data_IF_844537435919
#
_entry.id   IF_844537435919
#
_cell.length_a   1.000
_cell.length_b   1.000
_cell.length_c   1.000
_cell.angle_alpha   90.00
_cell.angle_beta   90.00
_cell.angle_gamma   90.00
#
_symmetry.space_group_name_H-M   'P 1'
#
loop_
_entity.id
_entity.type
_entity.pdbx_description
1 polymer ?
#
# COMPACT_ATOMS: atom_id res chain seq x y z
N UNK A 1 40.69 55.86 -19.56
CA UNK A 1 41.92 56.06 -20.37
C UNK A 1 42.52 54.71 -19.95
N UNK A 2 43.09 54.30 -21.06
CA UNK A 2 43.75 52.98 -20.82
C UNK A 2 45.49 53.05 -21.26
N UNK A 3 46.36 51.92 -21.04
CA UNK A 3 47.23 51.73 -22.49
C UNK A 3 46.61 49.99 -22.21
N UNK A 4 47.01 49.47 -23.47
CA UNK A 4 47.77 49.12 -24.61
C UNK A 4 48.94 48.67 -24.36
N UNK A 5 48.99 47.88 -25.01
CA UNK A 5 50.59 47.31 -25.32
C UNK A 5 50.40 45.64 -25.55
N UNK A 6 51.17 44.30 -25.82
CA UNK A 6 51.63 44.27 -27.52
C UNK A 6 52.10 43.17 -27.27
N UNK A 7 51.45 42.67 -28.78
CA UNK A 7 51.86 41.43 -29.29
C UNK A 7 53.64 41.11 -29.05
N UNK A 8 53.01 39.25 -28.96
CA UNK A 8 54.55 39.16 -29.39
C UNK A 8 54.16 37.30 -30.47
N UNK A 9 54.53 37.09 -31.43
CA UNK A 9 54.82 36.46 -32.38
C UNK A 9 55.34 35.34 -32.31
N UNK A 10 55.63 34.16 -31.68
CA UNK A 10 56.75 33.39 -31.83
C UNK A 10 56.22 32.23 -32.84
N UNK A 11 56.57 32.14 -33.92
CA UNK A 11 56.61 31.17 -35.01
C UNK A 11 57.06 29.91 -34.39
N UNK A 12 56.53 28.86 -33.76
CA UNK A 12 57.13 27.20 -33.66
C UNK A 12 56.58 26.13 -35.12
N UNK A 13 57.26 26.06 -36.04
CA UNK A 13 56.66 25.02 -37.03
C UNK A 13 57.01 23.38 -36.11
N UNK A 14 56.37 22.45 -36.60
CA UNK A 14 56.15 21.38 -35.95
C UNK A 14 57.58 20.60 -36.64
N UNK A 15 57.71 19.52 -35.86
CA UNK A 15 58.84 18.69 -36.10
C UNK A 15 58.07 17.37 -36.81
N UNK A 16 58.20 17.19 -37.59
CA UNK A 16 57.19 15.84 -38.41
C UNK A 16 58.63 14.73 -37.41
N UNK A 17 57.74 13.96 -37.10
CA UNK A 17 58.22 12.42 -35.65
C UNK A 17 57.47 11.19 -35.22
N UNK A 18 57.50 10.26 -36.22
CA UNK A 18 57.02 8.71 -36.10
C UNK A 18 55.06 8.68 -35.73
N UNK A 19 54.66 8.06 -36.12
CA UNK A 19 53.67 7.44 -36.03
C UNK A 19 53.88 5.73 -35.70
N UNK A 20 53.77 5.56 -34.46
CA UNK A 20 54.12 4.29 -34.30
C UNK A 20 52.46 3.60 -33.88
N UNK A 21 52.17 2.79 -35.11
CA UNK A 21 50.81 1.87 -35.19
C UNK A 21 51.05 0.52 -34.21
N UNK A 22 50.03 1.27 -33.21
CA UNK A 22 50.15 0.35 -32.36
C UNK A 22 48.50 0.32 -31.46
N UNK A 23 47.47 -0.51 -32.25
CA UNK A 23 47.96 -1.86 -31.56
C UNK A 23 45.90 -2.33 -31.63
N UNK A 24 45.84 -3.15 -32.55
CA UNK A 24 44.65 -4.17 -32.18
C UNK A 24 44.59 -4.80 -30.96
N UNK A 25 43.92 -4.02 -29.75
CA UNK A 25 43.50 -4.94 -28.81
C UNK A 25 42.28 -4.21 -27.80
N UNK A 26 41.00 -4.56 -28.04
CA UNK A 26 39.97 -3.66 -26.98
C UNK A 26 38.44 -4.22 -27.80
N UNK A 27 38.34 -5.13 -28.62
CA UNK A 27 36.80 -5.42 -29.08
C UNK A 27 36.31 -6.83 -28.56
N UNK A 28 36.43 -7.03 -26.92
CA UNK A 28 35.79 -8.30 -26.68
C UNK A 28 35.14 -7.99 -25.19
N UNK A 29 35.34 -6.79 -24.64
CA UNK A 29 34.94 -6.96 -23.42
C UNK A 29 33.60 -6.58 -23.36
N UNK A 30 33.16 -5.59 -24.20
CA UNK A 30 31.96 -4.35 -24.34
C UNK A 30 30.44 -5.36 -24.65
N UNK A 31 31.20 -6.35 -25.58
CA UNK A 31 30.01 -7.30 -26.84
C UNK A 31 29.38 -8.23 -25.28
N UNK A 32 30.05 -8.47 -24.72
CA UNK A 32 29.84 -9.86 -23.49
C UNK A 32 28.92 -9.22 -22.28
N UNK A 33 29.17 -7.93 -22.13
CA UNK A 33 28.34 -7.24 -20.95
C UNK A 33 26.65 -7.23 -21.19
N UNK A 34 26.89 -6.85 -22.28
CA UNK A 34 25.59 -6.32 -22.68
C UNK A 34 24.04 -7.80 -22.55
N UNK A 35 24.43 -9.44 -23.47
CA UNK A 35 23.75 -10.43 -22.70
C UNK A 35 23.43 -10.27 -21.41
N UNK A 36 24.29 -10.32 -20.60
CA UNK A 36 24.46 -10.59 -19.23
C UNK A 36 23.40 -9.55 -18.49
N UNK A 37 23.49 -8.06 -18.66
CA UNK A 37 23.15 -7.35 -18.11
C UNK A 37 21.26 -7.57 -18.91
N UNK A 38 21.22 -8.35 -19.98
CA UNK A 38 19.36 -8.18 -19.92
C UNK A 38 18.64 -9.52 -19.03
N UNK A 39 20.15 -10.59 -19.31
CA UNK A 39 19.54 -12.00 -18.07
C UNK A 39 19.11 -11.03 -17.07
N UNK A 40 19.99 -10.45 -16.08
CA UNK A 40 20.25 -9.78 -15.02
C UNK A 40 18.45 -8.85 -14.50
N UNK A 41 18.30 -8.54 -15.67
CA UNK A 41 17.38 -7.91 -15.41
C UNK A 41 16.06 -8.10 -15.98
N UNK A 42 15.96 -9.30 -17.31
CA UNK A 42 15.09 -10.05 -17.16
C UNK A 42 14.93 -11.17 -15.74
N UNK A 43 16.01 -12.03 -15.33
CA UNK A 43 15.36 -12.02 -13.79
C UNK A 43 15.08 -11.53 -12.63
N UNK A 44 15.57 -10.23 -12.80
CA UNK A 44 15.04 -9.20 -11.75
C UNK A 44 13.66 -8.78 -11.95
N UNK A 45 13.32 -8.60 -13.11
CA UNK A 45 11.47 -8.94 -13.39
C UNK A 45 10.92 -9.62 -13.52
N UNK A 46 11.44 -11.14 -13.32
CA UNK A 46 10.33 -12.16 -13.47
C UNK A 46 10.52 -12.27 -11.82
N UNK A 47 11.43 -12.25 -11.22
CA UNK A 47 10.99 -12.26 -9.65
C UNK A 47 10.20 -11.14 -9.22
N UNK A 48 10.67 -9.98 -9.75
CA UNK A 48 9.57 -8.82 -9.05
C UNK A 48 7.59 -9.59 -9.82
N UNK A 49 7.34 -10.11 -11.09
CA UNK A 49 6.59 -10.55 -11.26
C UNK A 49 5.86 -11.85 -9.81
N UNK A 50 6.62 -12.62 -9.73
CA UNK A 50 6.43 -13.86 -9.24
C UNK A 50 6.41 -13.29 -7.16
N UNK A 51 7.24 -12.24 -7.02
CA UNK A 51 7.25 -11.69 -5.74
C UNK A 51 5.98 -10.80 -5.36
N UNK A 52 4.96 -10.41 -6.36
CA UNK A 52 4.04 -9.32 -6.13
C UNK A 52 2.88 -9.91 -4.89
N UNK A 53 3.27 -9.37 -3.75
CA UNK A 53 2.50 -9.45 -3.03
C UNK A 53 0.72 -10.23 -2.99
N UNK A 54 0.02 -10.70 -2.85
CA UNK A 54 -1.28 -11.20 -3.11
C UNK A 54 -2.18 -10.35 -2.94
N UNK A 55 -2.44 -9.75 -3.36
CA UNK A 55 -3.33 -8.19 -3.54
C UNK A 55 -5.27 -8.86 -3.40
N UNK A 56 -5.91 -7.92 -2.54
CA UNK A 56 -7.59 -8.45 -2.40
C UNK A 56 -8.10 -7.71 -3.32
N UNK A 57 -9.35 -7.15 -3.93
CA UNK A 57 -10.25 -5.84 -4.33
C UNK A 57 -10.49 -5.14 -3.26
N UNK A 58 -10.94 -4.02 -3.79
CA UNK A 58 -11.93 -3.08 -2.85
C UNK A 58 -12.72 -3.98 -1.98
N UNK A 59 -13.21 -3.01 -1.17
CA UNK A 59 -14.25 -4.08 -0.37
C UNK A 59 -15.38 -2.52 -0.09
N UNK A 60 -17.22 -3.03 0.07
CA UNK A 60 -17.86 -2.19 0.48
C UNK A 60 -18.67 -3.03 1.25
N UNK A 61 -19.27 -2.00 2.03
CA UNK A 61 -20.54 -2.03 3.50
C UNK A 61 -21.83 -2.59 2.90
N UNK A 62 -22.35 -4.12 2.44
CA UNK A 62 -23.89 -3.89 1.97
C UNK A 62 -24.67 -3.05 2.99
N UNK A 63 -25.71 -2.39 2.39
CA UNK A 63 -26.25 -1.58 3.17
C UNK A 63 -26.20 0.01 3.62
N UNK A 64 -24.52 0.32 3.55
CA UNK A 64 -24.47 1.58 4.01
C UNK A 64 -25.10 2.37 2.96
N UNK A 65 -25.92 3.06 3.40
CA UNK A 65 -26.42 4.66 2.85
C UNK A 65 -25.52 5.43 2.51
N UNK A 66 -24.06 5.41 2.46
CA UNK A 66 -22.94 6.53 2.05
C UNK A 66 -22.63 7.09 3.26
N UNK A 67 -23.24 8.18 3.97
CA UNK A 67 -22.69 9.04 4.70
C UNK A 67 -23.46 8.97 6.37
N UNK A 68 -24.39 8.85 6.48
CA UNK A 68 -25.42 8.07 7.82
C UNK A 68 -24.86 7.80 8.79
N UNK A 69 -24.18 8.44 10.07
CA UNK A 69 -23.89 7.89 11.05
C UNK A 69 -24.77 6.28 11.51
N UNK A 70 -24.39 5.51 12.09
CA UNK A 70 -25.80 4.21 11.93
C UNK A 70 -25.66 4.50 14.07
N UNK A 71 -27.03 5.05 14.13
CA UNK A 71 -27.14 4.73 14.93
C UNK A 71 -27.91 3.19 15.93
N UNK A 72 -26.54 3.38 16.71
CA UNK A 72 -26.77 1.85 17.76
C UNK A 72 -27.36 2.11 18.97
N UNK A 73 -28.54 1.44 19.52
CA UNK A 73 -29.45 1.17 20.74
C UNK A 73 -28.84 -0.27 21.55
N UNK A 74 -28.49 0.24 23.10
CA UNK A 74 -28.49 -0.48 24.20
C UNK A 74 -29.61 -1.73 23.87
N UNK A 75 -29.30 -3.05 24.20
CA UNK A 75 -30.94 -3.98 23.78
C UNK A 75 -30.55 -4.16 22.38
N UNK A 76 -30.35 -3.44 21.37
CA UNK A 76 -30.81 -4.01 19.91
C UNK A 76 -29.37 -4.56 19.63
N UNK A 77 -29.43 -5.05 18.11
CA UNK A 77 -28.74 -5.79 17.67
C UNK A 77 -27.74 -4.91 16.30
N UNK A 78 -26.57 -5.21 16.40
CA UNK A 78 -25.60 -5.00 15.23
C UNK A 78 -25.00 -5.88 14.34
N UNK A 79 -25.39 -5.17 13.37
CA UNK A 79 -24.95 -6.19 11.36
C UNK A 79 -23.82 -5.26 10.70
N UNK A 80 -23.27 -6.13 10.47
CA UNK A 80 -22.49 -5.48 9.51
C UNK A 80 -21.97 -6.39 8.32
N UNK A 81 -22.48 -6.41 6.96
CA UNK A 81 -21.78 -7.32 5.84
C UNK A 81 -20.90 -6.20 5.00
N UNK A 82 -19.34 -7.05 4.90
CA UNK A 82 -18.24 -6.18 4.12
C UNK A 82 -18.32 -7.35 2.87
N UNK A 83 -18.36 -6.70 1.65
CA UNK A 83 -17.85 -7.27 0.33
C UNK A 83 -17.22 -6.83 -0.61
N UNK A 84 -16.20 -8.41 -0.81
CA UNK A 84 -15.36 -7.77 -2.06
C UNK A 84 -16.06 -7.27 -3.31
N UNK A 85 -15.32 -6.00 -3.89
CA UNK A 85 -16.07 -5.64 -5.32
C UNK A 85 -15.49 -5.78 -6.44
N UNK A 86 -14.85 -7.54 -5.92
CA UNK A 86 -14.25 -8.40 -7.62
C UNK A 86 -13.75 -9.96 -6.87
N UNK A 87 -13.14 -10.43 -7.94
CA UNK A 87 -13.33 -12.01 -7.25
C UNK A 87 -11.52 -11.71 -5.93
N UNK A 88 -11.77 -12.96 -5.18
CA UNK A 88 -11.14 -13.08 -4.06
C UNK A 88 -10.53 -14.01 -4.03
N UNK A 89 -8.99 -14.16 -4.82
CA UNK A 89 -8.45 -15.67 -4.83
C UNK A 89 -7.53 -15.75 -3.02
N UNK A 90 -7.73 -17.29 -2.87
CA UNK A 90 -6.88 -17.31 -1.60
C UNK A 90 -7.80 -16.74 -0.37
N UNK A 91 -6.71 -17.44 0.59
CA UNK A 91 -7.87 -16.71 2.39
C UNK A 91 -7.64 -15.71 2.65
N UNK A 92 -8.69 -15.11 3.14
CA UNK A 92 -8.74 -13.68 3.65
C UNK A 92 -8.92 -13.64 5.31
N UNK A 93 -8.58 -12.81 6.05
CA UNK A 93 -8.86 -12.59 7.36
C UNK A 93 -9.32 -10.98 7.88
N UNK A 94 -9.60 -11.03 9.15
CA UNK A 94 -10.12 -9.34 9.17
C UNK A 94 -9.68 -8.96 10.26
N UNK A 95 -9.18 -8.02 11.12
CA UNK A 95 -9.08 -7.30 12.12
C UNK A 95 -9.98 -5.91 12.05
N UNK A 96 -10.60 -5.80 13.39
CA UNK A 96 -11.33 -4.42 13.54
C UNK A 96 -10.72 -3.38 15.01
N UNK A 97 -11.22 -2.52 14.80
CA UNK A 97 -10.73 -1.27 15.55
C UNK A 97 -11.57 -0.04 15.54
N UNK A 98 -11.66 -0.27 17.42
CA UNK A 98 -12.69 1.12 17.25
C UNK A 98 -11.56 2.57 17.00
N UNK A 99 -11.92 3.67 16.75
CA UNK A 99 -11.40 4.95 16.56
C UNK A 99 -12.29 5.69 17.41
N UNK A 100 -11.51 6.71 17.87
CA UNK A 100 -12.60 7.89 18.79
C UNK A 100 -11.24 8.80 19.16
N UNK A 101 -11.28 10.11 18.51
CA UNK A 101 -10.42 11.07 18.83
C UNK A 101 -9.13 10.88 18.25
N UNK A 102 -9.00 10.59 17.40
CA UNK A 102 -7.81 9.98 16.55
C UNK A 102 -6.91 9.02 17.45
N UNK A 103 -7.90 8.26 18.68
CA UNK A 103 -7.24 7.40 19.24
C UNK A 103 -7.82 6.00 18.53
N UNK A 104 -7.26 4.73 18.42
CA UNK A 104 -7.41 3.22 17.66
C UNK A 104 -6.97 2.41 18.95
N UNK A 105 -8.40 1.70 19.30
CA UNK A 105 -8.00 0.41 20.14
C UNK A 105 -8.31 -1.06 19.35
N UNK A 106 -7.98 -1.90 19.70
CA UNK A 106 -8.76 -3.27 18.98
C UNK A 106 -9.90 -3.06 19.03
N UNK A 107 -10.60 -3.89 18.33
CA UNK A 107 -12.15 -4.74 18.63
C UNK A 107 -12.05 -6.01 18.12
N UNK A 108 -12.74 -7.03 19.58
CA UNK A 108 -12.52 -8.65 19.18
C UNK A 108 -13.95 -8.83 18.78
N UNK A 109 -14.40 -8.38 17.54
CA UNK A 109 -15.71 -8.69 16.71
C UNK A 109 -15.00 -10.14 16.74
N UNK A 110 -16.33 -10.56 16.69
CA UNK A 110 -16.44 -12.43 16.25
C UNK A 110 -17.07 -11.89 14.56
N UNK A 111 -16.19 -12.18 13.83
CA UNK A 111 -16.14 -12.63 12.89
C UNK A 111 -16.36 -13.99 11.83
N UNK A 112 -17.46 -13.80 10.84
CA UNK A 112 -17.62 -14.82 9.80
C UNK A 112 -16.98 -14.37 8.75
N UNK A 113 -16.18 -15.16 7.95
CA UNK A 113 -15.26 -14.79 6.91
C UNK A 113 -16.03 -16.32 5.85
N UNK A 114 -16.65 -15.69 4.96
CA UNK A 114 -17.18 -16.44 3.95
C UNK A 114 -15.74 -16.91 3.07
N UNK A 115 -16.27 -18.42 1.99
CA UNK A 115 -15.26 -18.52 1.10
C UNK A 115 -14.97 -17.41 -0.47
N UNK A 116 -16.37 -16.59 -0.63
CA UNK A 116 -16.14 -15.52 -1.60
C UNK A 116 -15.47 -14.33 -0.97
N UNK A 117 -14.96 -14.22 0.32
CA UNK A 117 -13.97 -13.51 0.84
C UNK A 117 -14.36 -12.09 1.63
N UNK A 118 -16.02 -12.68 2.20
CA UNK A 118 -17.16 -11.58 2.42
C UNK A 118 -16.80 -12.02 3.80
N UNK A 119 -16.69 -10.60 4.55
CA UNK A 119 -16.17 -11.05 6.51
C UNK A 119 -18.28 -10.48 6.55
N UNK A 120 -18.61 -10.70 7.88
CA UNK A 120 -19.72 -10.44 8.58
C UNK A 120 -19.32 -10.16 10.26
N UNK A 121 -20.20 -9.32 10.77
CA UNK A 121 -19.88 -8.95 12.05
C UNK A 121 -21.64 -9.10 12.36
N UNK A 122 -22.07 -9.89 13.26
CA UNK A 122 -23.48 -9.81 13.99
C UNK A 122 -23.37 -10.26 15.45
N UNK A 123 -24.15 -9.35 16.04
CA UNK A 123 -24.81 -9.61 17.76
C UNK A 123 -24.87 -8.71 18.64
N UNK A 124 -25.65 -9.08 19.87
CA UNK A 124 -25.96 -7.94 20.44
C UNK A 124 -25.19 -6.56 20.99
N UNK A 125 -25.76 -5.46 20.33
CA UNK A 125 -25.13 -4.21 20.82
C UNK A 125 -24.51 -4.14 22.11
N UNK A 126 -24.99 -4.82 23.23
CA UNK A 126 -24.41 -4.77 24.50
C UNK A 126 -23.03 -5.93 24.94
N UNK A 127 -23.01 -6.73 23.82
CA UNK A 127 -21.58 -7.61 23.83
C UNK A 127 -20.52 -7.21 23.27
N UNK A 128 -21.24 -6.55 21.68
CA UNK A 128 -20.00 -6.06 20.57
C UNK A 128 -19.42 -4.74 21.31
N UNK A 129 -20.01 -3.59 21.97
CA UNK A 129 -19.82 -2.44 22.76
C UNK A 129 -19.49 -2.68 23.86
N UNK A 130 -19.71 -3.63 24.65
CA UNK A 130 -19.48 -3.65 26.19
C UNK A 130 -18.48 -2.78 26.73
N UNK A 131 -17.38 -2.25 26.20
CA UNK A 131 -15.91 -1.44 26.86
C UNK A 131 -16.21 0.14 26.01
N UNK A 132 -17.01 0.24 25.28
CA UNK A 132 -17.48 1.30 24.68
C UNK A 132 -18.43 1.99 25.28
N UNK A 133 -17.85 3.29 25.66
CA UNK A 133 -19.23 4.41 26.35
C UNK A 133 -20.04 4.86 25.21
N UNK A 134 -21.04 5.52 25.18
CA UNK A 134 -22.11 6.49 24.38
C UNK A 134 -21.09 7.34 23.76
N UNK A 135 -21.64 7.92 22.54
CA UNK A 135 -20.97 8.56 22.22
C UNK A 135 -20.74 8.43 20.42
N UNK A 136 -20.20 9.21 19.69
CA UNK A 136 -19.45 8.63 18.16
C UNK A 136 -18.67 8.18 18.26
N UNK A 137 -18.43 6.89 17.16
CA UNK A 137 -17.54 6.33 17.13
C UNK A 137 -17.12 5.80 16.13
N UNK A 138 -15.92 5.41 15.22
CA UNK A 138 -15.90 4.71 13.83
C UNK A 138 -15.51 3.20 14.17
N UNK A 139 -15.95 2.44 13.43
CA UNK A 139 -15.69 1.10 13.39
C UNK A 139 -14.53 1.30 12.33
N UNK A 140 -13.30 0.59 12.36
CA UNK A 140 -12.31 0.59 11.05
C UNK A 140 -12.33 -0.68 11.53
N UNK A 141 -12.30 -2.05 9.84
CA UNK A 141 -12.40 -3.37 9.77
C UNK A 141 -11.15 -3.01 8.54
N UNK A 142 -10.15 -4.25 8.79
CA UNK A 142 -8.59 -4.01 8.08
C UNK A 142 -9.65 -5.83 7.66
N UNK A 143 -9.65 -5.75 6.06
CA UNK A 143 -10.18 -6.72 5.37
C UNK A 143 -8.97 -7.34 4.34
N UNK A 144 -7.54 -8.16 4.71
CA UNK A 144 -7.22 -8.70 3.55
C UNK A 144 -6.26 -10.13 3.91
N UNK A 145 -4.99 -10.40 3.30
CA UNK A 145 -4.22 -11.11 3.45
C UNK A 145 -4.11 -11.64 5.25
N UNK A 146 -4.09 -12.52 5.61
CA UNK A 146 -3.92 -12.97 7.28
C UNK A 146 -2.08 -12.62 7.51
N UNK A 147 -1.29 -12.33 6.22
CA UNK A 147 0.13 -12.25 6.58
C UNK A 147 0.06 -10.67 6.73
N UNK A 148 -0.85 -10.10 6.08
CA UNK A 148 -0.50 -8.37 5.68
C UNK A 148 -1.19 -7.40 6.57
N UNK A 149 -2.07 -8.08 7.09
CA UNK A 149 -3.45 -7.62 8.05
C UNK A 149 -2.27 -6.46 9.05
N UNK A 150 -3.02 -5.18 9.60
CA UNK A 150 -2.40 -4.37 10.33
C UNK A 150 -2.40 -4.99 11.75
N UNK A 151 -1.34 -5.02 12.51
CA UNK A 151 -0.99 -5.24 14.12
C UNK A 151 -0.75 -4.39 14.68
N UNK A 152 -0.67 -2.82 14.18
CA UNK A 152 -0.44 -1.64 15.05
C UNK A 152 -1.93 -1.00 14.91
N UNK A 153 -1.98 0.04 16.20
CA UNK A 153 -2.70 1.55 15.83
C UNK A 153 -2.45 2.77 14.91
N UNK A 154 -0.90 2.83 14.83
CA UNK A 154 -0.39 3.41 14.05
C UNK A 154 -0.45 3.40 12.70
N UNK A 155 -0.91 1.82 12.16
CA UNK A 155 -1.15 1.46 10.45
C UNK A 155 -2.47 1.56 10.17
N UNK A 156 -3.44 1.35 11.16
CA UNK A 156 -4.50 2.02 10.91
C UNK A 156 -4.54 3.79 10.68
N UNK A 157 -4.38 4.17 11.86
CA UNK A 157 -3.91 5.51 11.84
C UNK A 157 -3.75 6.67 10.33
N UNK A 158 -2.38 5.76 9.59
CA UNK A 158 -1.95 6.05 8.36
C UNK A 158 -2.47 5.64 7.06
N UNK A 159 -3.30 4.41 7.24
CA UNK A 159 -4.43 4.12 6.17
C UNK A 159 -5.84 5.32 6.07
N UNK A 160 -5.93 5.16 7.30
CA UNK A 160 -7.17 6.12 7.72
C UNK A 160 -6.98 7.36 7.21
N UNK A 161 -6.19 8.38 7.50
CA UNK A 161 -5.70 9.10 6.67
C UNK A 161 -5.41 9.22 5.10
N UNK A 162 -5.24 8.05 4.66
CA UNK A 162 -4.50 7.92 3.28
C UNK A 162 -6.25 8.12 2.52
N UNK A 163 -6.28 8.65 0.76
CA UNK A 163 -7.04 8.84 0.32
C UNK A 163 -7.63 7.22 -0.18
N UNK A 164 -8.84 6.96 0.06
CA UNK A 164 -9.09 5.71 -0.06
C UNK A 164 -8.83 5.12 -1.67
N UNK A 165 -7.80 4.31 -1.59
CA UNK A 165 -7.67 4.27 -2.78
C UNK A 165 -8.40 2.89 -3.11
N UNK A 166 -9.08 3.13 -4.37
CA UNK A 166 -10.07 1.90 -4.64
C UNK A 166 -9.52 0.87 -5.64
N UNK A 167 -7.89 0.54 -5.41
CA UNK A 167 -7.00 -0.34 -6.31
C UNK A 167 -6.64 -1.13 -5.35
N UNK A 168 -6.74 -2.82 -6.02
CA UNK A 168 -6.21 -3.86 -5.45
C UNK A 168 -5.32 -3.64 -4.41
N UNK A 169 -5.10 -3.81 -2.78
CA UNK A 169 -3.88 -3.90 -1.68
C UNK A 169 -3.35 -4.85 -1.15
N UNK A 170 -3.13 -5.47 -0.46
CA UNK A 170 -2.51 -6.21 0.38
C UNK A 170 -3.56 -6.77 1.41
N UNK A 171 -4.29 -5.95 1.77
CA UNK A 171 -5.33 -5.66 2.60
C UNK A 171 -6.00 -4.08 2.33
N UNK A 172 -7.61 -4.28 2.91
CA UNK A 172 -8.21 -2.93 2.55
C UNK A 172 -8.98 -2.33 4.08
N UNK A 173 -9.24 -1.01 3.68
CA UNK A 173 -9.89 -0.65 5.66
C UNK A 173 -11.18 -0.41 4.91
N UNK A 174 -11.83 -0.74 5.55
CA UNK A 174 -13.57 -0.38 5.87
C UNK A 174 -13.83 0.12 6.56
N UNK A 175 -14.96 1.45 6.64
CA UNK A 175 -14.89 2.16 7.51
C UNK A 175 -16.24 2.34 8.21
N UNK A 176 -16.95 2.52 9.42
CA UNK A 176 -18.55 3.15 9.42
C UNK A 176 -18.41 3.48 10.39
N UNK A 177 -19.44 4.84 10.76
CA UNK A 177 -19.16 5.79 11.57
C UNK A 177 -21.17 5.22 12.34
N UNK A 178 -20.48 5.06 13.48
CA UNK A 178 -22.08 4.33 14.60
C UNK A 178 -21.59 5.22 15.90
N UNK A 179 -22.61 5.90 16.22
CA UNK A 179 -23.40 6.74 17.15
C UNK A 179 -23.82 5.40 18.54
N UNK A 180 -23.31 5.39 19.37
CA UNK A 180 -23.89 4.61 20.63
C UNK A 180 -24.53 5.31 21.45
N UNK A 181 -26.00 4.61 21.78
CA UNK A 181 -26.76 5.65 22.56
C UNK A 181 -26.85 4.81 24.06
N UNK A 182 -26.41 5.78 24.79
CA UNK A 182 -27.23 5.41 26.15
C UNK A 182 -28.40 4.55 27.05
#
# INVERSE_FOLDING_TARGET
MPPSASSDSASFRPRSGDVPSRGRAGKSAATLLLPVAFLVAGALLLLRLHFQPPTVPPYAILGAAGTEELELRRGGTFEMDISPLGHVGGAVAARAFFVRDGVVRPWNAPFVVARDGSVRIAGPVDTLFADAPPGRWEIAVAVGRPETLPTTPLEILRARNAIADKRPAAWQLVRERVRLLG
#
